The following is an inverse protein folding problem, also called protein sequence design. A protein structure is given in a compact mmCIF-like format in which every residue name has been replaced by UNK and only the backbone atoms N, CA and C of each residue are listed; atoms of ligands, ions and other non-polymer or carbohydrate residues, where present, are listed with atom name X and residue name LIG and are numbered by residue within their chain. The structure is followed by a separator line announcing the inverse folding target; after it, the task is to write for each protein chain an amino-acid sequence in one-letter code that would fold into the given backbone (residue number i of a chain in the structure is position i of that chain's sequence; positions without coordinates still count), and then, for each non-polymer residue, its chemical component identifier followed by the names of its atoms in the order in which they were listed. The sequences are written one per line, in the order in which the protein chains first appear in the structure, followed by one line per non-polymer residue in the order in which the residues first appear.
data_IF_285190039708
#
_entry.id   IF_285190039708
#
_cell.length_a   1.000
_cell.length_b   1.000
_cell.length_c   1.000
_cell.angle_alpha   90.00
_cell.angle_beta   90.00
_cell.angle_gamma   90.00
#
_symmetry.space_group_name_H-M   'P 1'
#
loop_
_entity.id
_entity.type
_entity.pdbx_description
1 polymer ?
#
# COMPACT_ATOMS: atom_id res chain seq x y z
N UNK A 1 8.88 3.39 -14.33
CA UNK A 1 10.33 3.62 -15.35
C UNK A 1 9.59 3.42 -16.66
N UNK A 2 9.00 1.87 -17.13
CA UNK A 2 8.67 1.57 -18.22
C UNK A 2 8.09 3.01 -19.27
N UNK A 3 6.88 3.83 -18.42
CA UNK A 3 6.17 4.66 -19.11
C UNK A 3 7.15 6.03 -19.46
N UNK A 4 7.80 6.60 -18.65
CA UNK A 4 9.13 7.09 -18.39
C UNK A 4 10.28 6.99 -20.02
N UNK A 5 10.62 5.70 -20.09
CA UNK A 5 11.49 5.34 -21.13
C UNK A 5 10.55 5.22 -22.65
N UNK A 6 9.55 5.03 -22.93
CA UNK A 6 8.51 5.45 -23.91
C UNK A 6 8.22 6.97 -24.02
N UNK A 7 8.32 7.32 -23.09
CA UNK A 7 8.32 9.42 -23.22
C UNK A 7 9.59 9.83 -24.05
N UNK A 8 10.63 8.93 -23.45
CA UNK A 8 11.69 9.50 -23.62
C UNK A 8 12.14 9.17 -25.23
N UNK A 9 11.73 7.77 -25.37
CA UNK A 9 12.07 7.16 -26.95
C UNK A 9 11.09 7.98 -27.61
N UNK A 10 9.69 8.25 -27.69
CA UNK A 10 8.79 9.09 -28.31
C UNK A 10 9.52 10.49 -28.86
N UNK A 11 9.89 11.27 -27.69
CA UNK A 11 11.24 12.43 -27.75
C UNK A 11 11.94 12.24 -29.08
N UNK A 12 12.98 11.17 -28.60
CA UNK A 12 14.23 10.81 -29.31
C UNK A 12 13.77 10.93 -30.50
N UNK A 13 12.88 9.90 -30.91
CA UNK A 13 12.04 9.60 -32.43
C UNK A 13 12.51 10.87 -33.47
N UNK A 14 11.62 11.78 -32.23
CA UNK A 14 10.89 13.08 -33.03
C UNK A 14 12.06 13.66 -33.30
N UNK A 15 13.07 14.09 -33.09
CA UNK A 15 14.23 14.74 -32.64
C UNK A 15 15.26 13.91 -33.94
N UNK A 16 15.09 12.87 -34.26
CA UNK A 16 16.12 11.47 -35.25
C UNK A 16 14.89 11.08 -36.30
N UNK A 17 14.52 12.25 -37.46
CA UNK A 17 13.92 11.74 -38.30
C UNK A 17 14.30 10.73 -39.03
N UNK A 18 15.67 9.94 -39.15
CA UNK A 18 16.15 9.10 -39.76
C UNK A 18 16.34 7.91 -39.36
N UNK A 19 15.45 7.81 -37.93
CA UNK A 19 16.00 6.68 -36.95
C UNK A 19 15.45 5.36 -37.79
N UNK A 20 16.01 4.16 -37.70
CA UNK A 20 15.93 2.85 -37.87
C UNK A 20 15.30 1.79 -36.91
N UNK A 21 15.42 2.04 -36.03
CA UNK A 21 14.66 1.06 -34.62
C UNK A 21 15.96 0.73 -34.21
N UNK A 22 17.15 0.82 -34.80
CA UNK A 22 18.31 0.08 -33.94
C UNK A 22 18.90 1.18 -32.75
N UNK A 23 18.39 2.24 -32.20
CA UNK A 23 18.85 3.23 -31.59
C UNK A 23 18.80 2.90 -30.19
N UNK A 24 19.93 3.17 -29.42
CA UNK A 24 20.00 2.97 -27.81
C UNK A 24 18.52 3.39 -26.99
N UNK A 25 17.90 4.50 -27.87
CA UNK A 25 16.37 4.60 -27.30
C UNK A 25 15.40 4.40 -27.16
N UNK A 26 15.55 3.18 -28.13
CA UNK A 26 14.43 2.02 -27.98
C UNK A 26 14.23 0.75 -27.41
N UNK A 27 15.14 1.11 -26.27
CA UNK A 27 15.33 -0.09 -25.18
C UNK A 27 14.81 0.67 -23.75
N UNK A 28 15.10 -0.05 -23.03
CA UNK A 28 15.36 -0.14 -21.51
C UNK A 28 16.08 -0.62 -20.44
N UNK A 29 16.38 -0.77 -19.86
CA UNK A 29 16.91 -1.90 -18.68
C UNK A 29 15.55 -2.45 -17.98
N UNK A 30 15.77 -3.57 -18.04
CA UNK A 30 14.16 -3.99 -17.73
C UNK A 30 15.35 -5.38 -16.40
N UNK A 31 14.45 -5.86 -15.40
CA UNK A 31 15.08 -6.82 -15.05
C UNK A 31 13.70 -7.84 -13.98
N UNK A 32 13.78 -8.76 -14.69
CA UNK A 32 12.83 -10.29 -14.55
C UNK A 32 13.14 -11.10 -13.22
N UNK A 33 12.09 -11.72 -12.80
CA UNK A 33 12.29 -12.13 -11.54
C UNK A 33 11.44 -13.26 -11.14
N UNK A 34 11.65 -14.30 -11.79
CA UNK A 34 10.50 -15.93 -11.21
C UNK A 34 9.88 -14.80 -9.44
N UNK A 35 8.37 -15.05 -10.06
CA UNK A 35 7.57 -14.82 -8.67
C UNK A 35 7.81 -15.59 -7.48
N UNK A 36 8.43 -16.54 -7.23
CA UNK A 36 8.36 -17.02 -6.27
C UNK A 36 10.00 -16.55 -5.23
N UNK A 37 10.84 -15.81 -6.46
CA UNK A 37 11.81 -14.99 -5.90
C UNK A 37 11.59 -13.90 -5.00
N UNK A 38 10.67 -13.02 -4.93
CA UNK A 38 10.28 -11.84 -4.38
C UNK A 38 9.07 -12.58 -3.76
N UNK A 39 9.24 -11.60 -2.24
CA UNK A 39 8.72 -11.43 -1.27
C UNK A 39 7.65 -10.25 -1.18
N UNK A 40 6.43 -10.31 -1.38
CA UNK A 40 5.70 -8.87 -0.86
C UNK A 40 5.71 -8.98 0.76
N UNK A 41 6.08 -7.41 1.37
CA UNK A 41 5.60 -8.07 2.66
C UNK A 41 4.47 -6.70 3.02
N UNK A 42 3.65 -6.62 4.30
CA UNK A 42 2.85 -5.98 4.48
C UNK A 42 3.22 -4.48 4.47
N UNK A 43 2.62 -3.73 4.22
CA UNK A 43 2.49 -2.09 4.12
C UNK A 43 1.87 -1.36 4.77
N UNK A 44 2.40 -0.68 6.30
CA UNK A 44 1.27 -0.47 7.13
C UNK A 44 0.88 1.16 6.77
N UNK A 45 -0.07 1.38 7.63
CA UNK A 45 -0.46 2.96 7.42
C UNK A 45 -0.11 3.57 9.37
N UNK A 46 0.44 4.45 9.35
CA UNK A 46 0.14 5.67 10.40
C UNK A 46 -0.90 6.73 10.24
N UNK A 47 -1.87 7.32 10.85
CA UNK A 47 -2.74 8.81 10.56
C UNK A 47 -1.96 9.24 11.88
N UNK A 48 -1.49 10.79 11.26
CA UNK A 48 -1.59 11.88 12.35
C UNK A 48 -2.33 12.44 13.33
N UNK A 49 -3.77 12.02 13.06
CA UNK A 49 -5.02 12.87 13.44
C UNK A 49 -6.05 12.00 13.22
N UNK A 50 -7.17 11.82 14.32
CA UNK A 50 -8.29 11.32 13.95
C UNK A 50 -9.50 12.22 13.71
N UNK A 51 -9.34 12.75 12.39
CA UNK A 51 -10.17 13.42 11.48
C UNK A 51 -11.37 14.81 12.71
N UNK A 52 -10.84 14.92 14.15
CA UNK A 52 -11.49 15.64 15.27
C UNK A 52 -12.26 14.75 15.96
N UNK A 53 -12.35 13.46 15.88
CA UNK A 53 -12.76 12.44 16.93
C UNK A 53 -12.02 11.95 18.11
N UNK A 54 -12.28 11.68 19.17
CA UNK A 54 -12.02 11.39 20.07
C UNK A 54 -11.75 9.86 19.75
N UNK A 55 -11.05 9.29 20.67
CA UNK A 55 -10.48 7.91 20.23
C UNK A 55 -11.72 6.62 20.36
N UNK A 56 -12.83 6.83 21.46
CA UNK A 56 -14.02 6.53 21.46
C UNK A 56 -15.09 6.77 20.92
N UNK A 57 -15.20 7.87 19.53
CA UNK A 57 -15.83 7.86 18.61
C UNK A 57 -15.24 7.26 17.54
N UNK A 58 -13.51 7.36 17.53
CA UNK A 58 -13.66 6.69 16.15
C UNK A 58 -13.48 5.29 16.54
N UNK A 59 -13.81 4.43 17.46
CA UNK A 59 -13.76 2.98 17.55
C UNK A 59 -15.33 3.08 17.55
N UNK A 60 -15.87 3.50 17.26
CA UNK A 60 -17.74 3.82 17.31
C UNK A 60 -17.74 3.83 16.06
N UNK A 61 -16.88 4.96 15.28
CA UNK A 61 -17.19 5.00 13.92
C UNK A 61 -16.43 3.60 12.73
N UNK A 62 -15.51 3.07 13.56
CA UNK A 62 -15.41 1.40 12.76
C UNK A 62 -16.00 0.91 13.04
N UNK A 63 -16.67 1.08 14.46
CA UNK A 63 -17.55 -0.20 14.36
C UNK A 63 -18.57 -0.71 13.56
N UNK A 64 -19.23 0.12 12.70
CA UNK A 64 -19.96 0.59 11.84
C UNK A 64 -19.93 -0.19 10.28
N UNK A 65 -18.48 -0.72 10.36
CA UNK A 65 -18.00 -1.52 9.36
C UNK A 65 -16.74 -2.49 9.62
N UNK A 66 -16.25 -2.54 10.60
CA UNK A 66 -15.96 -3.67 11.23
C UNK A 66 -16.35 -4.20 11.93
N UNK A 67 -15.87 -5.45 12.59
CA UNK A 67 -15.89 -6.07 14.12
C UNK A 67 -14.68 -5.52 14.76
N UNK A 68 -14.75 -5.11 15.88
CA UNK A 68 -13.75 -4.78 16.75
C UNK A 68 -13.39 -5.31 17.63
N UNK A 69 -12.21 -6.06 18.01
CA UNK A 69 -11.93 -6.95 19.21
C UNK A 69 -11.85 -6.01 20.89
N UNK A 70 -11.96 -6.76 21.60
CA UNK A 70 -11.21 -5.96 22.58
C UNK A 70 -10.23 -5.79 22.65
N UNK A 71 -9.62 -4.61 23.13
CA UNK A 71 -8.27 -4.15 23.73
C UNK A 71 -6.85 -4.90 23.98
N UNK A 72 -6.21 -5.06 23.44
CA UNK A 72 -4.86 -6.00 24.16
C UNK A 72 -3.75 -4.88 24.45
N UNK A 73 -2.53 -5.68 24.61
CA UNK A 73 -1.27 -5.38 25.05
C UNK A 73 -0.34 -6.08 23.79
N UNK A 74 -0.64 -6.99 23.10
CA UNK A 74 0.21 -7.62 22.23
C UNK A 74 -0.14 -6.84 21.00
N UNK A 75 0.95 -7.11 20.53
CA UNK A 75 1.39 -6.50 18.94
C UNK A 75 0.26 -7.34 18.08
N UNK A 76 -1.09 -7.17 17.10
CA UNK A 76 -1.92 -7.66 16.25
C UNK A 76 -1.10 -7.55 14.98
N UNK A 77 -0.84 -8.42 14.57
CA UNK A 77 -0.30 -8.97 13.27
C UNK A 77 -1.74 -9.65 12.46
N UNK A 78 -2.50 -9.31 11.02
CA UNK A 78 -2.88 -9.81 10.25
C UNK A 78 -2.93 -10.89 9.75
N UNK A 79 -3.61 -11.92 9.83
CA UNK A 79 -3.74 -13.61 9.76
C UNK A 79 -4.22 -14.23 8.15
N UNK A 80 -5.30 -13.44 8.04
CA UNK A 80 -5.97 -13.90 6.27
C UNK A 80 -6.38 -12.45 5.84
N UNK A 81 -6.56 -12.40 4.34
CA UNK A 81 -7.58 -10.78 3.93
C UNK A 81 -8.57 -10.51 4.90
N UNK A 82 -8.92 -9.08 5.06
CA UNK A 82 -9.67 -8.21 5.39
C UNK A 82 -9.85 -8.30 6.80
N UNK A 83 -8.54 -8.99 7.31
CA UNK A 83 -8.15 -8.67 9.06
C UNK A 83 -6.99 -7.22 9.13
N UNK A 84 -7.50 -6.74 10.11
CA UNK A 84 -6.15 -6.07 10.19
C UNK A 84 -5.48 -5.68 11.57
N UNK A 85 -4.56 -4.96 12.17
CA UNK A 85 -4.64 -4.68 13.42
C UNK A 85 -4.27 -3.07 13.51
N UNK A 86 -5.12 -2.77 14.56
CA UNK A 86 -5.09 -1.67 14.93
C UNK A 86 -4.30 -0.76 16.31
N UNK A 87 -3.24 0.18 15.90
CA UNK A 87 -2.58 0.23 17.38
C UNK A 87 -3.44 1.79 18.05
N UNK A 88 -3.94 2.08 18.89
CA UNK A 88 -4.41 3.26 19.44
C UNK A 88 -4.47 3.61 20.87
N UNK A 89 -4.00 4.61 21.73
CA UNK A 89 -3.95 4.62 23.04
C UNK A 89 -3.44 3.53 23.60
N UNK A 90 -2.10 3.17 23.03
CA UNK A 90 -1.53 1.88 23.84
C UNK A 90 -2.04 1.27 23.99
N UNK A 91 -2.49 0.75 23.15
CA UNK A 91 -3.51 -0.35 22.49
C UNK A 91 -3.69 -0.98 21.28
N UNK A 92 -3.70 -2.81 21.54
CA UNK A 92 -3.71 -3.06 20.42
C UNK A 92 -5.43 -3.26 19.99
N UNK A 93 -6.03 -3.64 18.72
CA UNK A 93 -7.45 -3.86 18.28
C UNK A 93 -7.25 -4.48 17.26
N UNK A 94 -7.68 -5.75 17.62
CA UNK A 94 -8.36 -6.97 15.55
C UNK A 94 -9.15 -5.91 15.07
N UNK A 95 -9.19 -5.75 14.12
CA UNK A 95 -10.36 -5.08 13.09
C UNK A 95 -10.49 -6.23 12.21
N UNK A 96 -11.90 -6.60 11.68
CA UNK A 96 -11.86 -7.34 10.66
C UNK A 96 -13.49 -7.29 9.87
N UNK A 97 -12.95 -6.60 8.74
CA UNK A 97 -13.95 -6.13 7.48
C UNK A 97 -15.66 -6.90 7.75
N UNK A 98 -16.27 -6.55 7.87
CA UNK A 98 -17.97 -7.11 7.80
C UNK A 98 -18.15 -7.52 6.48
N UNK A 99 -19.11 -8.55 6.38
CA UNK A 99 -19.04 -8.93 4.97
C UNK A 99 -20.33 -8.50 4.12
N UNK A 100 -21.01 -7.33 4.62
CA UNK A 100 -21.45 -6.29 3.47
C UNK A 100 -20.64 -5.94 3.08
N UNK A 101 -19.43 -5.15 3.51
CA UNK A 101 -18.50 -4.41 2.90
C UNK A 101 -17.29 -4.71 2.10
N UNK A 102 -17.44 -6.27 2.33
CA UNK A 102 -16.49 -6.99 1.12
C UNK A 102 -16.71 -6.48 -0.31
N UNK A 103 -16.09 -6.45 -1.21
CA UNK A 103 -15.99 -6.17 -2.35
C UNK A 103 -15.15 -7.38 -3.23
N UNK A 104 -15.77 -7.65 -4.51
CA UNK A 104 -15.36 -8.85 -5.15
C UNK A 104 -14.57 -8.47 -6.21
N UNK A 105 -14.33 -7.43 -6.68
CA UNK A 105 -13.91 -6.62 -7.94
C UNK A 105 -12.24 -6.81 -7.01
N UNK A 106 -11.69 -7.26 -8.28
CA UNK A 106 -10.22 -7.76 -8.20
C UNK A 106 -9.36 -6.24 -7.47
N UNK A 107 -9.54 -5.23 -7.36
CA UNK A 107 -9.04 -4.33 -7.16
C UNK A 107 -9.67 -3.52 -5.78
N UNK A 108 -11.00 -3.52 -5.84
CA UNK A 108 -12.05 -2.94 -4.53
C UNK A 108 -12.00 -4.18 -3.25
N UNK A 109 -11.55 -5.25 -3.82
CA UNK A 109 -11.38 -6.85 -2.74
C UNK A 109 -9.86 -6.82 -2.41
N UNK A 110 -8.91 -5.16 -2.87
CA UNK A 110 -7.40 -5.73 -1.78
C UNK A 110 -7.78 -5.19 -0.86
N UNK A 111 -7.25 -5.49 0.53
CA UNK A 111 -7.00 -5.05 1.85
C UNK A 111 -6.60 -3.76 1.83
N UNK A 112 -5.89 -3.37 1.01
CA UNK A 112 -5.42 -1.71 0.95
C UNK A 112 -6.69 -0.98 1.04
N UNK A 113 -7.30 -1.40 -0.61
CA UNK A 113 -9.20 -0.72 -1.48
C UNK A 113 -9.71 -1.00 -0.23
N UNK A 114 -10.08 -1.74 0.88
CA UNK A 114 -10.72 -2.51 1.76
C UNK A 114 -10.39 -1.21 3.14
N UNK A 115 -9.85 -0.86 3.42
CA UNK A 115 -9.16 -0.33 4.12
C UNK A 115 -9.52 1.38 3.74
N UNK A 116 -8.90 1.54 2.63
CA UNK A 116 -9.20 2.71 2.04
C UNK A 116 -10.79 3.46 2.25
N UNK A 117 -11.30 2.31 1.44
CA UNK A 117 -13.23 2.73 1.52
C UNK A 117 -13.72 2.66 2.44
N UNK A 118 -13.35 1.55 3.74
CA UNK A 118 -14.24 1.89 4.66
C UNK A 118 -13.67 2.83 6.07
N UNK A 119 -12.48 2.92 5.95
CA UNK A 119 -11.73 3.61 7.07
C UNK A 119 -11.28 5.16 6.55
N UNK A 120 -10.26 4.84 5.74
CA UNK A 120 -9.35 5.94 5.44
C UNK A 120 -10.29 6.98 5.01
N UNK A 121 -10.81 7.06 4.33
CA UNK A 121 -11.90 7.74 3.82
C UNK A 121 -13.30 8.34 4.17
N UNK A 122 -14.19 7.47 4.42
CA UNK A 122 -15.21 7.91 5.33
C UNK A 122 -15.29 8.17 6.34
N UNK A 123 -13.70 7.78 7.66
CA UNK A 123 -13.86 8.49 8.67
C UNK A 123 -12.66 9.43 8.62
N UNK A 124 -11.46 9.14 8.41
CA UNK A 124 -10.66 9.86 8.30
C UNK A 124 -10.59 10.50 7.08
N UNK A 125 -11.71 10.90 6.15
CA UNK A 125 -11.37 11.81 5.17
C UNK A 125 -10.18 12.06 4.30
N UNK A 126 -9.39 10.70 4.56
CA UNK A 126 -7.86 10.67 3.35
C UNK A 126 -8.55 10.40 2.47
N UNK A 127 -8.97 11.30 0.75
CA UNK A 127 -9.37 10.71 0.00
C UNK A 127 -8.21 10.09 -1.13
N UNK A 128 -7.18 11.03 -1.16
CA UNK A 128 -5.89 10.85 -1.73
C UNK A 128 -4.37 10.12 -0.69
N UNK A 129 -4.55 8.84 -0.11
CA UNK A 129 -3.40 8.99 0.81
C UNK A 129 -2.13 8.96 0.33
N UNK A 130 -1.56 9.00 -0.55
CA UNK A 130 -0.60 9.03 -1.28
C UNK A 130 0.10 10.81 -1.78
N UNK A 131 -1.01 11.53 -1.77
CA UNK A 131 -0.79 13.08 -1.47
C UNK A 131 -0.90 13.98 0.14
N UNK A 132 -1.83 13.45 0.92
CA UNK A 132 -2.67 13.53 1.96
C UNK A 132 -1.60 13.48 3.20
N UNK A 133 -0.72 14.87 3.61
CA UNK A 133 0.17 15.00 4.26
C UNK A 133 0.07 13.95 6.35
N UNK A 134 -1.55 13.86 6.14
CA UNK A 134 -1.47 13.46 7.71
C UNK A 134 -1.47 11.33 8.02
N UNK A 135 -1.27 11.26 6.46
CA UNK A 135 -1.13 9.31 6.33
C UNK A 135 0.47 9.49 5.99
N UNK A 136 1.10 8.53 6.92
CA UNK A 136 2.35 7.89 6.60
C UNK A 136 2.32 6.25 6.05
N UNK A 137 3.54 5.76 5.11
CA UNK A 137 3.41 4.38 5.13
C UNK A 137 4.60 3.78 5.63
N UNK A 138 4.79 2.87 6.35
CA UNK A 138 5.73 2.20 7.11
C UNK A 138 5.86 0.67 6.15
N UNK A 139 7.07 0.37 6.02
CA UNK A 139 7.24 -1.06 5.02
C UNK A 139 7.16 -2.61 6.59
N UNK A 140 6.81 -3.10 6.23
CA UNK A 140 6.84 -4.49 7.23
C UNK A 140 8.30 -4.55 7.92
N UNK A 141 9.29 -4.66 7.27
CA UNK A 141 10.63 -4.77 7.48
C UNK A 141 11.04 -4.39 8.67
N UNK A 142 10.30 -3.16 8.98
CA UNK A 142 10.29 -2.47 10.42
C UNK A 142 9.85 -3.09 11.77
N UNK A 143 8.80 -4.45 11.25
CA UNK A 143 8.26 -4.65 12.17
C UNK A 143 6.82 -3.84 12.85
N UNK A 144 5.91 -4.20 13.59
CA UNK A 144 5.31 -3.23 14.13
C UNK A 144 5.50 -2.72 15.66
N UNK A 145 6.61 -3.13 16.30
CA UNK A 145 7.19 -2.30 17.31
C UNK A 145 7.37 -0.41 16.35
N UNK A 146 7.83 -0.59 14.96
CA UNK A 146 7.72 1.39 15.04
C UNK A 146 6.41 1.64 14.82
N UNK A 147 5.59 0.61 14.00
CA UNK A 147 3.74 1.64 14.33
C UNK A 147 3.59 2.30 15.82
N UNK A 148 3.71 1.30 16.78
CA UNK A 148 3.97 2.03 18.31
C UNK A 148 4.73 2.86 18.74
N UNK A 149 5.73 2.88 18.14
CA UNK A 149 6.77 3.91 18.18
C UNK A 149 6.23 5.54 17.63
N UNK A 150 6.03 5.34 16.33
CA UNK A 150 5.05 6.45 15.29
C UNK A 150 3.89 7.13 16.07
N UNK A 151 3.25 6.04 16.88
CA UNK A 151 1.84 6.19 17.60
C UNK A 151 2.15 7.15 18.80
N UNK A 152 3.29 6.58 19.79
CA UNK A 152 4.15 7.44 20.99
C UNK A 152 4.56 8.57 19.90
N UNK A 153 4.93 9.08 19.04
CA UNK A 153 5.98 9.85 19.07
C UNK A 153 4.87 11.37 18.56
N UNK A 154 4.45 10.80 16.76
CA UNK A 154 3.93 11.67 16.12
C UNK A 154 2.60 11.67 15.02
N UNK A 155 1.96 10.62 15.73
CA UNK A 155 1.02 9.99 14.91
C UNK A 155 -0.37 9.46 16.23
N UNK A 156 -1.69 9.29 15.60
CA UNK A 156 -2.52 8.99 16.91
C UNK A 156 -3.20 7.52 16.53
N UNK A 157 -3.08 6.76 15.64
CA UNK A 157 -3.48 5.96 14.97
C UNK A 157 -2.45 5.26 14.11
N UNK A 158 -2.15 3.75 13.94
CA UNK A 158 -1.39 2.92 12.90
C UNK A 158 -2.25 1.67 12.97
N UNK A 159 -1.78 1.56 11.88
CA UNK A 159 -2.77 0.37 11.24
C UNK A 159 -2.01 -1.14 10.22
N UNK A 160 -1.56 -2.17 11.01
CA UNK A 160 -0.72 -3.06 10.22
C UNK A 160 -1.89 -3.96 9.71
N UNK A 161 -1.73 -4.47 8.03
CA UNK A 161 -2.04 -4.71 7.25
C UNK A 161 -1.26 -6.24 6.73
N UNK A 162 -2.69 -6.52 6.38
CA UNK A 162 -2.17 -8.09 5.66
C UNK A 162 -1.75 -8.12 4.30
N UNK A 163 -0.20 -8.74 4.21
CA UNK A 163 0.67 -8.40 2.82
C UNK A 163 -0.26 -8.71 2.17
N UNK A 164 -0.34 -7.85 0.30
CA UNK A 164 -1.17 -8.27 -0.78
C UNK A 164 0.22 -9.69 -1.52
N UNK A 165 -1.16 -10.45 -1.78
CA UNK A 165 -0.18 -12.12 -2.37
C UNK A 165 0.56 -11.36 -3.85
N UNK A 166 1.12 -12.44 -4.65
CA UNK A 166 1.33 -12.35 -5.91
C UNK A 166 0.30 -12.71 -6.80
N UNK A 167 -0.74 -13.50 -6.45
CA UNK A 167 -2.04 -14.08 -6.61
C UNK A 167 -2.82 -12.74 -7.34
N UNK A 168 -3.13 -11.90 -6.17
CA UNK A 168 -3.71 -11.20 -5.96
C UNK A 168 -2.91 -9.67 -7.22
N UNK A 169 -1.58 -9.56 -6.89
CA UNK A 169 -1.06 -8.91 -8.08
C UNK A 169 -0.98 -9.24 -9.62
N UNK A 170 -1.04 -10.50 -10.01
CA UNK A 170 -1.77 -10.90 -11.04
C UNK A 170 -3.02 -10.76 -11.53
N UNK A 171 -3.59 -11.30 -10.99
CA UNK A 171 -5.18 -10.72 -10.98
C UNK A 171 -5.35 -9.36 -11.37
N UNK A 172 -4.89 -8.19 -11.07
CA UNK A 172 -5.04 -7.04 -10.83
C UNK A 172 -3.92 -6.61 -12.20
N UNK A 173 -3.18 -7.27 -12.91
CA UNK A 173 -1.86 -6.76 -14.11
C UNK A 173 -3.27 -7.32 -14.90
N UNK A 174 -3.55 -8.95 -14.73
CA UNK A 174 -4.32 -9.66 -16.16
C UNK A 174 -5.63 -8.77 -16.53
N UNK A 175 -5.99 -8.43 -14.98
CA UNK A 175 -7.47 -7.29 -15.43
C UNK A 175 -7.14 -5.89 -16.07
N UNK A 176 -6.06 -5.92 -16.85
CA UNK A 176 -5.61 -4.60 -17.28
C UNK A 176 -5.52 -3.06 -16.49
N UNK A 177 -6.13 -3.62 -15.14
CA UNK A 177 -5.82 -2.63 -14.05
C UNK A 177 -4.39 -2.20 -13.10
N UNK A 178 -4.78 -1.34 -12.62
CA UNK A 178 -3.40 -0.29 -11.74
C UNK A 178 -4.31 -0.91 -10.31
N UNK A 179 -2.80 -1.30 -9.62
CA UNK A 179 -3.02 -1.09 -7.86
C UNK A 179 -3.14 -0.09 -7.28
N UNK A 180 -3.94 0.25 -6.21
CA UNK A 180 -3.44 1.11 -5.69
C UNK A 180 -2.39 1.70 -4.95
N UNK A 181 -2.27 3.12 -4.76
CA UNK A 181 -0.92 3.33 -4.41
C UNK A 181 -0.73 2.78 -3.16
N UNK A 182 0.74 2.32 -2.58
CA UNK A 182 1.26 1.65 -1.43
C UNK A 182 0.87 0.42 -0.95
N UNK A 183 0.15 -0.44 -2.35
CA UNK A 183 -0.04 -1.73 -2.06
C UNK A 183 0.82 -2.46 -1.72
N UNK A 184 1.97 -2.24 -2.20
CA UNK A 184 2.69 -3.81 -2.10
C UNK A 184 4.08 -3.22 -1.69
N UNK A 185 5.10 -3.64 -1.07
CA UNK A 185 6.56 -3.46 -0.60
C UNK A 185 7.37 -4.59 -0.53
N UNK A 186 7.96 -4.64 -1.75
CA UNK A 186 8.85 -6.38 -2.18
C UNK A 186 10.18 -5.98 -1.88
N UNK A 187 10.39 -6.93 -1.75
CA UNK A 187 12.16 -7.59 -1.16
C UNK A 187 12.87 -8.64 -1.88
N UNK A 188 13.41 -8.69 -2.25
CA UNK A 188 14.31 -7.98 -2.20
C UNK A 188 14.28 -6.28 -2.65
N UNK A 189 14.69 -4.99 -2.33
CA UNK A 189 14.52 -3.63 -2.93
C UNK A 189 15.91 -3.78 -3.87
N UNK A 190 15.41 -3.75 -5.32
CA UNK A 190 16.13 -3.27 -6.46
C UNK A 190 17.26 -1.88 -6.28
N UNK A 191 18.83 -2.25 -6.66
CA UNK A 191 19.49 -1.40 -6.30
C UNK A 191 19.58 -0.34 -7.59
N UNK A 192 19.24 0.64 -7.39
CA UNK A 192 19.46 1.87 -8.55
C UNK A 192 21.41 2.10 -8.91
N UNK A 193 21.88 2.64 -9.75
CA UNK A 193 22.68 2.77 -10.25
C UNK A 193 24.06 1.86 -10.35
N UNK A 194 23.37 0.08 -10.55
CA UNK A 194 24.73 -0.73 -10.29
C UNK A 194 24.79 -1.27 -12.06
N UNK A 195 23.58 -0.64 -12.84
CA UNK A 195 23.85 -0.69 -14.25
C UNK A 195 23.41 0.38 -15.05
N UNK A 196 23.97 0.89 -16.04
CA UNK A 196 23.22 2.43 -17.08
C UNK A 196 23.05 1.98 -17.89
N UNK A 197 22.17 2.32 -18.80
CA UNK A 197 21.38 2.13 -20.11
C UNK A 197 21.89 3.66 -20.62
N UNK A 198 22.49 4.09 -21.62
CA UNK A 198 22.49 5.11 -22.18
C UNK A 198 21.62 5.01 -23.33
N UNK A 199 21.07 6.13 -23.59
CA UNK A 199 20.06 6.63 -24.58
C UNK A 199 20.43 8.07 -25.29
#
# INVERSE_FOLDING_TARGET
RAASAVKVGLMRRAEHPDYDGTEEFNYFLSVLFPDDQLMIMDYNRVVKDLNGYSAEEFLEKIKERFTVSEPGTEAVSPREKGEFGMYLEDRWYKLKIKEEYRATDVVDGLDVALLQNNLLEPVLGIREPAKDPRIDFIGGIRGLGELEKRVQTDCKAAVSMYPTSMAELFAVADAGKLMPPKSTWFEPKLRSGLFIHRI
#
